data_IF_945201524782
#
_entry.id   IF_945201524782
#
_cell.length_a   1.000
_cell.length_b   1.000
_cell.length_c   1.000
_cell.angle_alpha   90.00
_cell.angle_beta   90.00
_cell.angle_gamma   90.00
#
_symmetry.space_group_name_H-M   'P 1'
#
loop_
_entity.id
_entity.type
_entity.pdbx_description
1 polymer ?
#
# COMPACT_ATOMS: atom_id res chain seq x y z
N UNK A 1 -3.35 53.68 -32.99
CA UNK A 1 -4.28 53.58 -32.03
C UNK A 1 -3.82 52.21 -31.89
N UNK A 2 -3.59 51.24 -31.07
CA UNK A 2 -3.47 49.77 -30.53
C UNK A 2 -2.41 49.22 -31.01
N UNK A 3 -1.80 48.47 -29.83
CA UNK A 3 -0.47 47.49 -30.01
C UNK A 3 -1.20 46.39 -29.40
N UNK A 4 -1.11 45.38 -30.10
CA UNK A 4 -1.68 44.01 -30.12
C UNK A 4 -0.35 43.24 -28.82
N UNK A 5 -0.17 42.92 -28.03
CA UNK A 5 0.48 42.06 -27.27
C UNK A 5 -0.17 40.61 -26.94
N UNK A 6 0.05 39.58 -27.56
CA UNK A 6 -0.43 38.26 -27.46
C UNK A 6 -0.16 37.93 -26.32
N UNK A 7 -0.87 38.19 -25.06
CA UNK A 7 0.28 36.75 -23.83
C UNK A 7 -0.35 35.51 -23.64
N UNK A 8 0.09 34.41 -24.42
CA UNK A 8 0.25 33.07 -24.60
C UNK A 8 0.52 32.94 -22.97
N UNK A 9 -0.84 32.13 -22.42
CA UNK A 9 -0.53 31.61 -20.59
C UNK A 9 -0.70 30.27 -21.31
N UNK A 10 0.86 29.60 -20.98
CA UNK A 10 1.30 28.42 -20.42
C UNK A 10 0.60 28.32 -19.25
N UNK A 11 -0.96 27.83 -18.96
CA UNK A 11 -1.22 26.61 -17.89
C UNK A 11 -0.50 25.56 -17.72
N UNK A 12 0.16 25.68 -16.79
CA UNK A 12 0.96 23.87 -16.31
C UNK A 12 0.17 23.12 -15.25
N UNK A 13 -0.67 22.82 -15.44
CA UNK A 13 -1.51 21.92 -14.87
C UNK A 13 -0.68 21.07 -13.67
N UNK A 14 -0.84 21.09 -12.81
CA UNK A 14 0.08 20.07 -11.60
C UNK A 14 -1.57 19.57 -10.97
N UNK A 15 -1.68 18.48 -11.59
CA UNK A 15 -3.22 17.81 -11.12
C UNK A 15 -2.56 16.27 -10.41
N UNK A 16 -1.39 16.01 -10.15
CA UNK A 16 -0.98 14.87 -10.22
C UNK A 16 -1.82 14.18 -8.75
N UNK A 17 -1.83 14.35 -7.19
CA UNK A 17 -1.91 14.08 -5.98
C UNK A 17 -3.87 13.37 -5.77
N UNK A 18 -4.39 13.74 -6.93
CA UNK A 18 -5.61 13.28 -6.59
C UNK A 18 -6.28 11.97 -6.96
N UNK A 19 -5.77 11.26 -7.68
CA UNK A 19 -5.95 10.79 -8.47
C UNK A 19 -5.04 9.07 -7.71
N UNK A 20 -4.41 9.10 -7.72
CA UNK A 20 -3.59 8.21 -6.45
C UNK A 20 -4.38 8.40 -5.56
N UNK A 21 -4.78 8.85 -4.48
CA UNK A 21 -5.36 8.86 -3.13
C UNK A 21 -7.30 8.17 -3.59
N UNK A 22 -7.38 8.33 -4.48
CA UNK A 22 -8.71 7.51 -5.18
C UNK A 22 -8.75 5.65 -5.19
N UNK A 23 -7.51 5.68 -6.52
CA UNK A 23 -6.83 4.16 -6.42
C UNK A 23 -6.67 3.13 -5.09
N UNK A 24 -5.93 3.82 -4.37
CA UNK A 24 -5.15 2.99 -3.03
C UNK A 24 -6.83 3.05 -2.27
N UNK A 25 -8.08 4.27 -2.45
CA UNK A 25 -9.10 3.90 -1.73
C UNK A 25 -9.64 2.49 -2.28
N UNK A 26 -10.20 2.32 -3.75
CA UNK A 26 -10.65 2.01 -4.35
C UNK A 26 -10.07 0.26 -4.06
N UNK A 27 -8.21 0.30 -3.92
CA UNK A 27 -7.61 -1.16 -3.59
C UNK A 27 -8.14 -1.22 -1.99
N UNK A 28 -8.91 -0.59 -1.24
CA UNK A 28 -9.03 -0.52 0.48
C UNK A 28 -10.39 -1.54 0.29
N UNK A 29 -11.61 -0.61 -0.95
CA UNK A 29 -12.83 -0.99 -0.58
C UNK A 29 -12.94 -2.88 -1.09
N UNK A 30 -11.97 -3.06 -2.51
CA UNK A 30 -11.92 -4.27 -2.78
C UNK A 30 -11.45 -5.26 -1.84
N UNK A 31 -10.41 -5.14 -1.21
CA UNK A 31 -9.88 -5.93 -0.07
C UNK A 31 -11.01 -6.19 1.12
N UNK A 32 -11.69 -4.90 1.87
CA UNK A 32 -13.28 -5.10 2.39
C UNK A 32 -14.09 -5.94 2.05
N UNK A 33 -14.11 -6.15 0.47
CA UNK A 33 -15.26 -6.61 -0.03
C UNK A 33 -14.56 -8.07 -0.59
N UNK A 34 -13.10 -8.43 0.02
CA UNK A 34 -12.71 -9.88 0.16
C UNK A 34 -12.44 -10.04 -1.61
N UNK A 35 -12.60 -9.26 -2.45
CA UNK A 35 -12.27 -9.18 -4.08
C UNK A 35 -11.15 -9.14 -4.49
N UNK A 36 -10.49 -10.20 -4.25
CA UNK A 36 -8.72 -10.31 -4.43
C UNK A 36 -7.88 -10.96 -5.67
N UNK A 37 -6.97 -10.67 -6.12
CA UNK A 37 -6.58 -11.00 -7.80
C UNK A 37 -5.60 -12.23 -7.13
N UNK A 38 -5.19 -11.97 -6.16
CA UNK A 38 -3.46 -12.95 -5.82
C UNK A 38 -3.92 -13.33 -4.39
N UNK A 39 -3.32 -14.35 -4.20
CA UNK A 39 -3.50 -14.95 -2.39
C UNK A 39 -2.06 -15.38 -2.56
N UNK A 40 -1.21 -15.84 -1.38
CA UNK A 40 0.24 -16.01 -1.25
C UNK A 40 0.81 -16.37 0.23
N UNK A 41 2.13 -16.45 0.12
CA UNK A 41 2.49 -17.17 1.83
C UNK A 41 3.79 -15.06 2.07
N UNK A 42 3.87 -14.81 2.81
CA UNK A 42 4.73 -13.91 3.12
C UNK A 42 5.62 -13.82 4.40
N UNK A 43 6.31 -13.28 4.66
CA UNK A 43 7.12 -13.17 5.74
C UNK A 43 6.80 -11.87 6.48
N UNK A 44 5.94 -12.74 8.19
CA UNK A 44 5.65 -11.52 8.94
C UNK A 44 5.92 -11.74 10.82
N UNK A 45 6.09 -10.90 11.03
CA UNK A 45 6.05 -11.09 12.79
C UNK A 45 5.02 -10.22 13.49
N UNK A 46 4.17 -10.13 14.42
CA UNK A 46 3.32 -9.22 15.16
C UNK A 46 3.93 -8.91 16.34
N UNK A 47 5.01 -8.90 17.05
CA UNK A 47 5.39 -8.50 18.15
C UNK A 47 7.14 -7.95 17.84
N UNK A 48 7.80 -6.97 18.62
CA UNK A 48 8.97 -6.44 18.31
C UNK A 48 10.12 -7.73 19.40
N UNK A 49 11.22 -8.09 18.24
CA UNK A 49 11.87 -9.11 18.60
C UNK A 49 11.72 -10.51 18.31
N UNK A 50 10.34 -11.01 17.71
CA UNK A 50 9.97 -11.82 16.90
C UNK A 50 10.61 -12.00 15.95
N UNK A 51 11.12 -13.87 15.41
CA UNK A 51 11.35 -13.96 14.40
C UNK A 51 10.50 -14.36 13.17
N UNK A 52 10.02 -13.59 12.19
CA UNK A 52 9.51 -13.57 11.14
C UNK A 52 9.12 -15.33 10.83
N UNK A 53 7.59 -15.49 11.19
CA UNK A 53 7.10 -16.69 10.83
C UNK A 53 6.21 -16.15 9.40
N UNK A 54 5.62 -17.33 8.80
CA UNK A 54 4.57 -17.20 8.02
C UNK A 54 3.38 -16.71 8.03
N UNK A 55 2.91 -15.82 7.15
CA UNK A 55 1.62 -15.23 7.09
C UNK A 55 0.91 -15.62 6.11
N UNK A 56 -0.45 -15.81 5.90
CA UNK A 56 -1.44 -15.50 4.61
C UNK A 56 -1.59 -14.14 4.27
N UNK A 57 -1.37 -14.31 2.91
CA UNK A 57 -1.59 -12.46 2.10
C UNK A 57 -3.00 -12.76 1.22
N UNK A 58 -3.53 -11.73 1.10
CA UNK A 58 -4.47 -11.68 -0.17
C UNK A 58 -4.18 -10.38 -0.72
N UNK A 59 -3.96 -10.27 -1.96
CA UNK A 59 -3.60 -8.75 -2.46
C UNK A 59 -4.98 -8.39 -3.35
N UNK A 60 -5.83 -7.17 -3.19
CA UNK A 60 -6.46 -6.48 -4.11
C UNK A 60 -6.13 -5.27 -4.52
N UNK A 61 -6.22 -4.87 -5.71
CA UNK A 61 -5.06 -4.27 -6.57
C UNK A 61 -6.31 -3.07 -7.28
N UNK A 62 -5.67 -1.82 -7.57
CA UNK A 62 -6.47 -0.28 -8.48
C UNK A 62 -5.52 0.03 -8.82
N UNK A 63 -5.84 0.30 -10.16
CA UNK A 63 -4.25 1.50 -11.20
C UNK A 63 -3.10 1.94 -10.09
N UNK A 64 -2.31 1.08 -10.03
CA UNK A 64 -0.73 1.54 -9.56
C UNK A 64 -1.07 1.30 -7.81
N UNK A 65 -2.10 1.20 -7.45
CA UNK A 65 -2.35 1.04 -5.99
C UNK A 65 -2.57 -0.47 -5.87
N UNK A 66 -2.55 -0.84 -4.38
CA UNK A 66 -2.96 -2.33 -3.72
C UNK A 66 -3.39 -2.64 -2.32
N UNK A 67 -3.99 -3.37 -1.99
CA UNK A 67 -4.13 -3.40 -0.23
C UNK A 67 -3.79 -4.93 -0.13
N UNK A 68 -3.11 -5.13 0.53
CA UNK A 68 -2.63 -6.25 1.03
C UNK A 68 -2.66 -6.49 2.50
N UNK A 69 -4.21 -7.45 2.58
CA UNK A 69 -4.92 -8.03 3.97
C UNK A 69 -3.19 -9.29 4.10
N UNK A 70 -2.65 -8.98 5.18
CA UNK A 70 -2.12 -10.19 5.53
C UNK A 70 -2.57 -10.53 7.39
N UNK A 71 -2.94 -11.90 6.97
CA UNK A 71 -3.41 -12.76 8.21
C UNK A 71 -2.33 -13.50 9.02
N UNK A 72 -2.62 -13.24 10.55
CA UNK A 72 -0.90 -13.67 11.18
C UNK A 72 -1.73 -15.48 11.80
N UNK A 73 -0.97 -16.28 12.18
CA UNK A 73 -1.37 -17.86 12.27
C UNK A 73 -2.42 -17.52 13.59
N UNK A 74 -2.37 -16.59 14.32
CA UNK A 74 -3.77 -16.54 15.65
C UNK A 74 -4.95 -16.13 14.98
N UNK A 75 -5.10 -15.66 13.91
CA UNK A 75 -6.10 -14.78 12.68
C UNK A 75 -6.21 -13.70 12.92
N UNK A 76 -5.48 -12.31 13.38
CA UNK A 76 -5.46 -11.12 13.80
C UNK A 76 -4.84 -10.76 11.54
N UNK A 77 -5.60 -9.60 11.48
CA UNK A 77 -4.62 -9.07 10.18
C UNK A 77 -4.57 -7.78 10.31
N UNK A 78 -3.87 -7.92 9.10
CA UNK A 78 -3.60 -5.78 8.95
C UNK A 78 -3.76 -6.25 7.37
N UNK A 79 -4.35 -4.84 7.01
CA UNK A 79 -4.25 -4.19 5.72
C UNK A 79 -3.25 -3.36 5.41
N UNK A 80 -2.70 -3.28 4.45
CA UNK A 80 -0.88 -2.74 4.17
C UNK A 80 -1.73 -1.87 2.68
N UNK A 81 -1.27 -0.83 2.73
CA UNK A 81 -2.20 0.25 1.78
C UNK A 81 -1.08 0.57 0.86
N UNK A 82 -0.77 0.39 -0.50
CA UNK A 82 0.49 0.63 -1.31
C UNK A 82 -0.45 1.31 -2.33
N UNK A 83 0.62 2.84 -2.98
CA UNK A 83 0.09 3.32 -3.84
C UNK A 83 1.57 3.83 -4.86
N UNK A 84 1.38 4.20 -6.25
CA UNK A 84 2.37 3.90 -6.91
C UNK A 84 3.57 3.50 -6.13
N UNK A 85 3.86 2.23 -6.59
CA UNK A 85 4.15 1.31 -6.18
C UNK A 85 5.55 1.45 -4.43
N UNK A 86 5.00 2.39 -3.49
CA UNK A 86 4.76 3.17 -2.34
C UNK A 86 3.89 2.32 -1.26
N UNK A 87 4.31 2.26 -0.10
CA UNK A 87 4.10 1.75 0.89
C UNK A 87 3.48 3.02 1.62
N UNK A 88 1.86 2.99 1.87
CA UNK A 88 1.48 4.45 2.18
C UNK A 88 1.20 4.22 3.55
N UNK A 89 0.38 3.21 4.23
CA UNK A 89 0.27 3.07 5.72
C UNK A 89 -0.34 1.72 6.07
N UNK A 90 -0.66 1.52 7.19
CA UNK A 90 -1.43 0.24 7.41
C UNK A 90 -2.51 1.06 7.93
N UNK A 91 -4.28 -0.23 8.61
CA UNK A 91 -5.08 0.35 8.92
C UNK A 91 -4.89 0.66 10.03
N UNK A 92 -5.74 1.01 10.83
CA UNK A 92 -5.90 1.10 12.25
C UNK A 92 -6.87 -0.49 12.56
N UNK A 93 -6.62 -0.53 13.46
CA UNK A 93 -6.51 -1.71 14.27
C UNK A 93 -7.10 -1.84 15.98
N UNK A 94 -6.97 -2.52 16.95
CA UNK A 94 -6.93 -2.48 18.37
C UNK A 94 -5.78 -2.56 18.82
N UNK A 95 -4.65 -2.88 17.43
CA UNK A 95 -3.12 -3.29 18.06
C UNK A 95 -2.59 -2.03 17.55
N UNK A 96 -2.93 -0.80 17.18
CA UNK A 96 -2.19 0.45 16.55
C UNK A 96 -3.19 1.14 15.45
N UNK A 97 -2.77 2.55 15.32
CA UNK A 97 -3.48 3.37 14.43
C UNK A 97 -3.02 2.89 12.96
N UNK A 98 -1.47 2.43 13.22
CA UNK A 98 -1.01 1.81 11.70
C UNK A 98 -0.29 3.37 10.91
N UNK A 99 -0.32 4.50 11.71
CA UNK A 99 0.54 5.38 10.81
C UNK A 99 2.11 5.30 11.90
N UNK A 100 2.32 4.52 12.57
CA UNK A 100 3.88 4.79 12.89
C UNK A 100 4.33 3.59 11.82
N UNK A 101 5.00 4.02 10.77
CA UNK A 101 5.46 3.40 9.91
C UNK A 101 6.87 3.12 9.05
N UNK A 102 7.87 2.46 8.81
CA UNK A 102 9.02 2.50 8.49
C UNK A 102 9.03 1.24 6.81
N UNK A 103 9.28 2.00 6.09
CA UNK A 103 9.40 1.16 4.79
C UNK A 103 10.41 1.06 3.92
N UNK A 104 11.63 0.18 3.48
CA UNK A 104 11.97 0.13 2.03
C UNK A 104 11.99 -0.75 1.03
N UNK A 105 12.60 -1.39 -0.11
CA UNK A 105 12.35 -2.03 -1.22
C UNK A 105 13.58 -2.29 -1.44
N UNK A 106 14.08 -3.31 -1.08
CA UNK A 106 15.45 -4.07 -1.32
C UNK A 106 14.87 -5.66 -2.30
N UNK A 107 15.36 -5.64 -3.59
CA UNK A 107 15.96 -7.40 -3.71
C UNK A 107 14.33 -7.42 -4.67
N UNK A 108 13.76 -6.64 -4.85
CA UNK A 108 12.06 -6.66 -5.17
C UNK A 108 11.05 -7.35 -3.91
N UNK A 109 11.26 -7.39 -2.86
CA UNK A 109 10.91 -7.42 -1.39
C UNK A 109 10.62 -5.88 -1.02
N UNK A 110 9.45 -5.83 -0.60
CA UNK A 110 9.27 -4.34 0.35
C UNK A 110 8.81 -4.67 1.70
N UNK A 111 9.92 -4.47 2.54
CA UNK A 111 10.16 -4.66 4.24
C UNK A 111 9.31 -3.71 5.12
N UNK A 112 8.45 -3.53 5.32
CA UNK A 112 7.26 -3.02 6.19
C UNK A 112 7.17 -3.43 7.85
N UNK A 113 7.44 -1.94 8.34
CA UNK A 113 7.26 -2.48 9.72
C UNK A 113 5.92 -0.99 9.73
N UNK A 114 5.05 -1.73 10.81
CA UNK A 114 3.33 -1.21 11.44
C UNK A 114 3.45 -1.25 12.45
N UNK A 115 3.59 -0.31 13.29
CA UNK A 115 3.75 -0.16 15.04
C UNK A 115 5.18 -1.36 15.28
N UNK A 116 4.45 -2.36 15.69
CA UNK A 116 5.70 -3.54 16.30
C UNK A 116 5.54 -4.60 15.15
N UNK A 117 4.40 -4.27 14.40
CA UNK A 117 4.43 -5.58 13.19
C UNK A 117 5.65 -5.26 12.21
N UNK A 118 6.05 -6.61 11.51
CA UNK A 118 6.95 -6.34 10.38
C UNK A 118 6.11 -7.45 9.49
N UNK A 119 6.67 -7.06 8.43
CA UNK A 119 6.29 -7.99 6.90
C UNK A 119 7.39 -7.98 5.61
N UNK A 120 7.46 -8.83 4.77
CA UNK A 120 8.26 -9.20 3.88
C UNK A 120 7.04 -9.79 2.89
N UNK A 121 7.01 -8.79 2.07
CA UNK A 121 6.32 -9.07 0.64
C UNK A 121 6.68 -8.81 -0.26
N UNK A 122 6.96 -9.72 -1.74
CA UNK A 122 7.39 -9.81 -2.82
C UNK A 122 6.80 -8.72 -3.69
N UNK A 123 7.36 -7.69 -4.36
CA UNK A 123 6.93 -6.67 -5.26
C UNK A 123 5.67 -7.50 -6.34
N UNK A 124 6.08 -9.01 -6.76
CA UNK A 124 5.57 -9.92 -7.94
C UNK A 124 4.14 -10.13 -7.11
N UNK A 125 4.12 -10.58 -5.91
CA UNK A 125 2.97 -10.65 -5.09
C UNK A 125 2.13 -9.63 -4.68
N UNK A 126 2.59 -8.12 -4.65
CA UNK A 126 1.94 -6.74 -4.51
C UNK A 126 0.96 -6.51 -5.84
N UNK A 127 2.32 -6.33 -6.67
CA UNK A 127 1.84 -5.88 -7.94
C UNK A 127 1.49 -6.86 -9.14
N UNK A 128 1.95 -7.88 -9.44
CA UNK A 128 1.60 -9.41 -10.46
C UNK A 128 2.15 -9.30 -11.12
N UNK A 129 3.71 -8.43 -11.01
CA UNK A 129 5.01 -8.20 -12.05
C UNK A 129 6.65 -8.88 -12.00
#
# INVERSE_FOLDING_TARGET
MRTDVLATLVILALVAPAIAASDAMTATQRAKARAFDATGEVGCAQEVGQSLGTCRAAVARADGSAAVVVTFANGFSRTLIFSDRAFLRGNATMSGVGTDTEWHLSDGIYHVRVDDQRFELSEALVFGK
#
